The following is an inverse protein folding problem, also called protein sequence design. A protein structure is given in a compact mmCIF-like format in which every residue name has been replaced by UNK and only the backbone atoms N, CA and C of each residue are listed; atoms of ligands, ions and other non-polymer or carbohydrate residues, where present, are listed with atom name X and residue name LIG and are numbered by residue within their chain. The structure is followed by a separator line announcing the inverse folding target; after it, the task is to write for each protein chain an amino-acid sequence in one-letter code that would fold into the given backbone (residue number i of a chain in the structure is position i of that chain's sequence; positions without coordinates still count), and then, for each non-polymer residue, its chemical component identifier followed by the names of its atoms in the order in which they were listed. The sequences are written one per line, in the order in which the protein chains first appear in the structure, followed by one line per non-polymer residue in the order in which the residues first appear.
data_IF_336133162208
#
_entry.id   IF_336133162208
#
_cell.length_a   1.000
_cell.length_b   1.000
_cell.length_c   1.000
_cell.angle_alpha   90.00
_cell.angle_beta   90.00
_cell.angle_gamma   90.00
#
_symmetry.space_group_name_H-M   'P 1'
#
loop_
_entity.id
_entity.type
_entity.pdbx_description
1 polymer ?
#
# COMPACT_ATOMS: atom_id res chain seq x y z
N UNK A 1 -12.81 -3.28 8.64
CA UNK A 1 -12.62 -3.98 8.17
C UNK A 1 -10.71 -4.24 8.04
N UNK A 2 -9.88 -5.13 7.17
CA UNK A 2 -8.57 -5.37 7.89
C UNK A 2 -7.63 -5.34 6.83
N UNK A 3 -6.60 -4.87 6.38
CA UNK A 3 -5.63 -5.11 5.37
C UNK A 3 -5.23 -6.11 5.56
N UNK A 4 -5.58 -6.97 3.96
CA UNK A 4 -5.08 -8.18 3.60
C UNK A 4 -4.55 -8.50 2.55
N UNK A 5 -3.70 -9.31 2.27
CA UNK A 5 -3.07 -9.99 1.62
C UNK A 5 -3.83 -10.02 0.63
N UNK A 6 -3.13 -9.56 -0.94
CA UNK A 6 -4.08 -9.13 -2.31
C UNK A 6 -5.40 -8.34 -2.25
N UNK A 7 -5.33 -7.48 -1.26
CA UNK A 7 -6.23 -6.07 -1.12
C UNK A 7 -5.36 -5.06 -1.93
N UNK A 8 -6.33 -4.18 -2.81
CA UNK A 8 -5.88 -3.37 -3.56
C UNK A 8 -5.88 -2.03 -2.94
N UNK A 9 -4.57 -1.47 -3.13
CA UNK A 9 -4.77 0.02 -2.58
C UNK A 9 -5.06 1.21 -3.55
N UNK A 10 -5.18 2.42 -2.93
CA UNK A 10 -5.00 3.47 -3.84
C UNK A 10 -3.95 4.38 -2.71
N UNK A 11 -2.73 4.69 -3.24
CA UNK A 11 -1.52 5.21 -3.06
C UNK A 11 -1.63 6.46 -3.82
N UNK A 12 -1.49 7.63 -3.46
CA UNK A 12 -0.67 9.09 -3.83
C UNK A 12 0.88 8.71 -4.67
N UNK A 13 0.88 9.24 -5.34
CA UNK A 13 2.51 9.15 -6.08
C UNK A 13 3.54 9.43 -4.91
N UNK A 14 2.61 10.73 -3.81
CA UNK A 14 3.33 11.74 -2.80
C UNK A 14 3.97 10.62 -1.65
N UNK A 15 3.24 9.66 -1.45
CA UNK A 15 3.82 8.61 -0.88
C UNK A 15 4.63 8.03 -1.18
N UNK A 16 5.44 7.78 -2.44
CA UNK A 16 6.64 7.56 -2.77
C UNK A 16 7.59 8.56 -2.92
N UNK A 17 8.93 8.04 -2.80
CA UNK A 17 10.55 9.39 -2.97
C UNK A 17 10.35 8.68 -4.51
N UNK A 18 10.34 7.39 -5.08
CA UNK A 18 11.15 7.42 -6.33
C UNK A 18 9.26 6.96 -7.58
N UNK A 19 9.76 7.45 -8.36
CA UNK A 19 8.62 6.77 -9.90
C UNK A 19 8.59 5.54 -9.92
N UNK A 20 7.91 4.97 -9.46
CA UNK A 20 7.59 3.58 -9.70
C UNK A 20 6.80 2.87 -11.03
N UNK A 21 6.90 1.62 -11.57
CA UNK A 21 6.42 1.56 -12.78
C UNK A 21 5.68 0.26 -11.89
N UNK A 22 4.66 0.11 -13.26
CA UNK A 22 3.94 -1.49 -13.08
C UNK A 22 4.48 -2.28 -13.47
N UNK A 23 4.29 -3.22 -12.19
CA UNK A 23 5.34 -4.42 -11.67
C UNK A 23 5.79 -4.30 -11.25
N UNK A 24 6.60 -3.26 -10.34
CA UNK A 24 7.76 -2.49 -9.16
C UNK A 24 7.13 -3.41 -8.02
N UNK A 25 7.55 -3.84 -6.73
CA UNK A 25 7.16 -4.19 -5.88
C UNK A 25 7.35 -3.22 -4.51
N UNK A 26 7.25 -2.84 -3.65
CA UNK A 26 8.33 -1.35 -3.35
C UNK A 26 7.46 -1.86 -1.55
N UNK A 27 8.12 -2.18 -0.89
CA UNK A 27 8.21 -1.82 0.70
C UNK A 27 7.39 -0.39 1.30
N UNK A 28 6.29 -0.49 1.61
CA UNK A 28 5.70 0.77 2.37
C UNK A 28 5.05 0.68 4.08
N UNK A 29 5.84 1.21 4.26
CA UNK A 29 5.65 1.24 5.53
C UNK A 29 4.92 2.35 6.12
N UNK A 30 4.39 1.76 7.32
CA UNK A 30 2.69 2.71 8.23
C UNK A 30 1.68 2.78 7.17
N UNK A 31 1.52 2.07 6.87
CA UNK A 31 -0.01 1.75 5.96
C UNK A 31 -0.97 1.94 7.15
N UNK A 32 -1.56 3.28 7.13
CA UNK A 32 -2.56 3.02 8.61
C UNK A 32 -3.53 2.51 7.95
N UNK A 33 -4.50 1.29 8.85
CA UNK A 33 -5.33 0.32 8.91
C UNK A 33 -6.31 1.57 9.06
N UNK A 34 -7.15 2.36 8.16
CA UNK A 34 -8.10 3.37 8.65
C UNK A 34 -9.73 2.57 8.97
N UNK A 35 -9.45 1.41 8.49
CA UNK A 35 -10.88 0.79 8.88
C UNK A 35 -11.59 0.17 9.97
N UNK A 36 -10.58 0.37 10.94
CA UNK A 36 -11.19 0.47 12.44
C UNK A 36 -11.37 1.99 12.87
N UNK A 37 -12.00 2.77 12.79
CA UNK A 37 -11.75 3.83 13.42
C UNK A 37 -11.52 4.09 15.19
N UNK A 38 -11.52 2.94 15.45
CA UNK A 38 -11.15 2.99 16.89
C UNK A 38 -9.47 2.48 17.58
N UNK A 39 -9.06 1.70 16.40
CA UNK A 39 -7.96 0.80 16.26
C UNK A 39 -7.47 0.84 15.01
N UNK A 40 -6.56 2.26 14.97
CA UNK A 40 -5.72 2.45 13.36
C UNK A 40 -4.17 1.83 14.05
N UNK A 41 -4.34 1.03 13.30
CA UNK A 41 -2.90 0.06 13.48
C UNK A 41 -1.94 0.32 12.05
N UNK A 42 -0.70 0.71 12.24
CA UNK A 42 0.07 0.56 11.49
C UNK A 42 0.28 -0.24 10.85
N UNK A 43 0.41 -0.70 9.96
CA UNK A 43 1.64 -1.94 9.04
C UNK A 43 2.07 -1.95 7.97
N UNK A 44 3.46 -2.80 8.23
CA UNK A 44 4.37 -2.51 7.10
C UNK A 44 4.01 -3.53 6.15
N UNK A 45 4.10 -3.31 4.96
CA UNK A 45 3.04 -3.85 4.47
C UNK A 45 4.49 -4.19 2.79
N UNK A 46 4.15 -5.05 2.22
CA UNK A 46 4.99 -5.53 0.80
C UNK A 46 4.25 -4.81 -0.40
N UNK A 47 3.92 -4.25 -1.49
CA UNK A 47 2.98 -3.61 -2.31
C UNK A 47 3.69 -3.72 -3.20
N UNK A 48 3.08 -4.37 -4.85
CA UNK A 48 3.26 -4.36 -6.11
C UNK A 48 2.05 -3.29 -6.99
N UNK A 49 3.03 -2.51 -7.98
CA UNK A 49 1.98 -1.53 -8.97
C UNK A 49 1.51 -2.68 -9.95
N UNK A 50 0.02 -2.49 -9.84
CA UNK A 50 -0.60 -2.87 -10.83
C UNK A 50 -1.39 -2.02 -11.82
N UNK A 51 -1.08 -0.64 -11.21
CA UNK A 51 -1.34 0.17 -12.36
C UNK A 51 -1.26 1.75 -11.94
N UNK A 52 -0.82 2.75 -12.97
CA UNK A 52 -0.53 3.92 -12.44
C UNK A 52 -1.43 4.93 -12.81
N UNK A 53 -1.87 5.76 -12.17
CA UNK A 53 -3.18 7.09 -13.02
C UNK A 53 -2.33 8.30 -12.63
N UNK A 54 -2.92 9.15 -13.02
CA UNK A 54 -2.30 10.30 -13.14
C UNK A 54 -1.61 11.14 -11.56
N UNK A 55 -2.66 11.27 -10.90
CA UNK A 55 -1.88 11.65 -9.14
C UNK A 55 -1.88 10.12 -8.28
N UNK A 56 -1.87 9.21 -8.77
CA UNK A 56 -2.17 7.69 -7.77
C UNK A 56 -1.45 6.26 -8.10
N UNK A 57 -0.89 5.58 -7.48
CA UNK A 57 -0.47 4.41 -7.91
C UNK A 57 -1.61 3.50 -7.26
N UNK A 58 -1.84 2.73 -8.19
CA UNK A 58 -2.82 1.31 -8.14
C UNK A 58 -1.92 0.27 -7.60
N UNK A 59 -1.86 0.29 -6.55
CA UNK A 59 -1.33 -0.96 -5.78
C UNK A 59 -1.65 -1.87 -5.10
N UNK A 60 -1.12 -3.47 -4.87
CA UNK A 60 -1.87 -4.82 -4.46
C UNK A 60 -0.78 -5.08 -3.11
N UNK A 61 -1.54 -5.58 -2.03
CA UNK A 61 -0.62 -5.99 -1.07
C UNK A 61 -0.42 -7.46 -1.41
N UNK A 62 1.56 -7.18 -1.31
CA UNK A 62 1.60 -8.89 -1.71
C UNK A 62 2.15 -9.60 -0.48
N UNK A 63 2.56 -8.85 0.66
CA UNK A 63 2.69 -9.08 1.97
C UNK A 63 2.32 -8.57 2.97
N UNK A 64 2.24 -9.19 3.98
CA UNK A 64 1.98 -7.86 5.63
C UNK A 64 3.27 -8.10 6.07
N UNK A 65 4.00 -6.91 6.30
CA UNK A 65 5.29 -7.25 7.22
C UNK A 65 4.98 -7.06 8.62
N UNK A 66 4.65 -8.13 9.49
CA UNK A 66 4.30 -8.04 10.87
C UNK A 66 5.81 -8.38 11.61
N UNK A 67 5.83 -7.86 12.37
CA UNK A 67 6.74 -8.48 13.67
C UNK A 67 6.52 -10.05 14.23
#
# INVERSE_FOLDING_TARGET
MSIMIDDILMLPKTDFNDALTVGDEREHFGLIDKRDEYKQVSRDVLIKVVAIHDDNYEVKVIDILTP
#
